data_IF_066697022168
#
_entry.id   IF_066697022168
#
_cell.length_a   1.000
_cell.length_b   1.000
_cell.length_c   1.000
_cell.angle_alpha   90.00
_cell.angle_beta   90.00
_cell.angle_gamma   90.00
#
_symmetry.space_group_name_H-M   'P 1'
#
loop_
_entity.id
_entity.type
_entity.pdbx_description
1 polymer ?
#
# COMPACT_ATOMS: atom_id res chain seq x y z
N UNK A 1 -23.49 60.27 47.44
CA UNK A 1 -22.61 60.29 46.58
C UNK A 1 -21.08 59.67 48.10
N UNK A 2 -21.04 58.57 47.84
CA UNK A 2 -20.36 57.64 48.59
C UNK A 2 -19.94 56.45 47.53
N UNK A 3 -18.82 56.32 47.01
CA UNK A 3 -17.61 55.62 47.91
C UNK A 3 -16.16 55.76 46.67
N UNK A 4 -15.59 56.72 46.67
CA UNK A 4 -14.47 57.02 46.21
C UNK A 4 -13.47 56.43 47.34
N UNK A 5 -13.56 55.29 47.46
CA UNK A 5 -12.07 54.39 48.55
C UNK A 5 -11.29 54.49 48.36
N UNK A 6 -10.73 55.68 49.57
CA UNK A 6 -9.09 56.48 49.89
C UNK A 6 -8.36 55.29 49.99
N UNK A 7 -7.65 55.27 48.45
CA UNK A 7 -6.74 53.87 48.95
C UNK A 7 -6.58 53.40 47.44
N UNK A 8 -7.60 53.10 46.55
CA UNK A 8 -7.99 52.40 45.23
C UNK A 8 -6.66 53.19 44.02
N UNK A 9 -6.03 54.29 44.40
CA UNK A 9 -4.76 54.74 43.25
C UNK A 9 -3.92 55.31 44.35
N UNK A 10 -3.17 54.50 45.38
CA UNK A 10 -2.28 54.70 46.00
C UNK A 10 -0.39 54.34 44.76
N UNK A 11 0.30 54.74 45.28
CA UNK A 11 1.42 54.83 44.35
C UNK A 11 1.83 53.16 44.88
N UNK A 12 1.88 52.55 45.49
CA UNK A 12 2.27 51.15 45.99
C UNK A 12 1.14 50.00 45.23
N UNK A 13 -0.38 50.92 44.90
CA UNK A 13 -0.83 49.47 43.94
C UNK A 13 -0.22 50.15 42.32
N UNK A 14 0.25 51.00 42.27
CA UNK A 14 0.05 51.41 40.77
C UNK A 14 1.44 50.88 40.78
N UNK A 15 2.40 51.34 40.94
CA UNK A 15 3.67 50.35 41.43
C UNK A 15 3.26 48.81 40.86
N UNK A 16 2.69 48.21 41.80
CA UNK A 16 2.41 46.69 41.88
C UNK A 16 1.73 46.44 40.17
N UNK A 17 0.65 47.49 40.01
CA UNK A 17 0.22 46.94 38.76
C UNK A 17 1.55 47.07 37.40
N UNK A 18 1.85 47.88 37.34
CA UNK A 18 2.89 48.43 36.55
C UNK A 18 3.81 46.71 36.68
N UNK A 19 4.29 46.43 37.50
CA UNK A 19 4.98 44.76 37.60
C UNK A 19 4.79 43.48 37.30
N UNK A 20 3.66 43.63 37.46
CA UNK A 20 2.20 42.61 37.16
C UNK A 20 2.21 42.79 35.65
N UNK A 21 1.94 44.22 35.04
CA UNK A 21 1.34 44.16 33.69
C UNK A 21 2.65 44.12 32.77
N UNK A 22 4.35 44.10 33.33
CA UNK A 22 5.53 43.69 32.85
C UNK A 22 5.86 41.58 32.52
N UNK A 23 5.40 41.04 33.82
CA UNK A 23 5.04 39.82 34.19
C UNK A 23 4.39 39.48 33.31
N UNK A 24 3.17 39.80 32.87
CA UNK A 24 2.04 39.19 32.11
C UNK A 24 2.55 39.84 30.00
N UNK A 25 3.15 40.64 30.29
CA UNK A 25 4.26 40.84 28.76
C UNK A 25 4.84 39.45 28.40
N UNK A 26 6.00 39.26 29.51
CA UNK A 26 6.56 38.18 29.34
C UNK A 26 6.04 37.42 29.40
N UNK A 27 4.89 36.53 30.05
CA UNK A 27 4.28 35.64 29.63
C UNK A 27 3.69 34.98 28.62
N UNK A 28 3.19 36.37 27.80
CA UNK A 28 2.41 36.44 26.52
C UNK A 28 3.48 35.97 25.80
N UNK A 29 4.08 36.92 25.54
CA UNK A 29 5.43 36.51 24.62
C UNK A 29 5.71 35.11 24.65
N UNK A 30 6.24 34.37 25.67
CA UNK A 30 6.39 32.83 26.04
C UNK A 30 5.38 32.09 25.03
N UNK A 31 3.80 32.61 25.91
CA UNK A 31 2.75 31.81 25.52
C UNK A 31 2.30 31.69 23.94
N UNK A 32 2.78 33.20 23.35
CA UNK A 32 3.07 32.82 21.80
C UNK A 32 3.80 32.45 20.81
N UNK A 33 5.20 32.62 21.59
CA UNK A 33 6.23 31.75 20.69
C UNK A 33 5.74 30.18 20.92
N UNK A 34 5.35 29.52 22.27
CA UNK A 34 5.00 28.18 22.25
C UNK A 34 3.59 28.15 20.96
N UNK A 35 3.14 28.80 20.67
CA UNK A 35 1.53 28.45 19.83
C UNK A 35 2.01 28.56 18.75
N UNK A 36 2.79 29.65 18.19
CA UNK A 36 3.99 29.90 16.67
C UNK A 36 4.44 28.24 17.01
N UNK A 37 5.69 27.42 17.57
CA UNK A 37 5.88 26.42 17.25
C UNK A 37 4.74 24.91 17.29
N UNK A 38 3.81 25.14 18.01
CA UNK A 38 2.67 24.45 18.24
C UNK A 38 2.06 24.01 16.23
N UNK A 39 1.65 25.46 16.02
CA UNK A 39 1.56 25.67 14.57
C UNK A 39 2.47 24.95 13.52
N UNK A 40 3.47 25.45 13.60
CA UNK A 40 5.29 24.79 12.85
C UNK A 40 4.81 23.64 12.99
N UNK A 41 4.54 22.84 14.12
CA UNK A 41 4.01 21.53 14.03
C UNK A 41 3.46 20.95 13.33
N UNK A 42 2.24 21.74 13.48
CA UNK A 42 1.07 21.15 12.84
C UNK A 42 0.80 21.11 10.92
N UNK A 43 1.65 21.95 10.60
CA UNK A 43 1.97 22.67 9.30
C UNK A 43 2.79 21.02 8.64
N UNK A 44 4.01 20.92 9.85
CA UNK A 44 4.94 19.72 9.16
C UNK A 44 4.03 18.35 8.96
N UNK A 45 3.54 17.99 10.12
CA UNK A 45 2.72 16.70 10.14
C UNK A 45 1.69 16.83 8.91
N UNK A 46 0.97 17.79 8.37
CA UNK A 46 0.31 17.63 7.38
C UNK A 46 1.20 17.20 6.15
N UNK A 47 2.14 18.26 5.91
CA UNK A 47 3.09 17.94 4.57
C UNK A 47 3.74 15.93 4.89
N UNK A 48 3.86 16.23 5.80
CA UNK A 48 4.55 14.29 6.20
C UNK A 48 3.52 13.48 5.86
N UNK A 49 2.39 13.74 6.58
CA UNK A 49 1.24 12.96 6.70
C UNK A 49 0.89 12.88 4.59
N UNK A 50 1.24 13.84 3.55
CA UNK A 50 1.07 13.51 2.28
C UNK A 50 2.64 13.63 1.26
N UNK A 51 3.57 13.12 2.29
CA UNK A 51 4.71 12.79 1.33
C UNK A 51 5.61 14.01 0.68
N UNK A 52 5.01 14.83 1.47
CA UNK A 52 5.61 16.45 0.53
C UNK A 52 7.04 16.18 1.41
N UNK A 53 8.15 16.59 0.93
CA UNK A 53 9.26 17.02 1.25
C UNK A 53 9.21 18.50 1.89
N UNK A 54 9.82 18.71 3.33
CA UNK A 54 9.74 19.96 3.37
C UNK A 54 10.77 20.40 4.44
N UNK A 55 12.22 20.61 4.33
CA UNK A 55 12.78 20.66 5.27
C UNK A 55 12.23 21.67 6.62
N UNK A 56 11.99 20.94 7.54
CA UNK A 56 11.30 21.00 8.67
C UNK A 56 12.14 21.76 9.79
N UNK A 57 13.54 21.05 9.65
CA UNK A 57 14.73 21.75 10.16
C UNK A 57 15.25 22.79 10.06
N UNK A 58 15.59 23.61 9.37
CA UNK A 58 15.65 24.50 8.23
C UNK A 58 14.41 25.65 8.84
N UNK A 59 12.96 24.99 8.56
CA UNK A 59 11.81 26.09 8.63
C UNK A 59 11.68 26.61 9.95
N UNK A 60 12.42 25.54 11.23
CA UNK A 60 12.06 25.70 12.68
C UNK A 60 13.58 26.77 13.07
N UNK A 61 14.45 26.68 12.79
CA UNK A 61 15.65 27.23 12.54
C UNK A 61 15.68 28.88 12.20
N UNK A 62 14.92 28.92 10.78
CA UNK A 62 14.41 30.75 10.48
C UNK A 62 13.46 30.79 11.48
N UNK A 63 12.23 30.10 12.22
CA UNK A 63 11.35 30.36 12.77
C UNK A 63 11.78 30.69 14.15
N UNK A 64 12.74 30.19 14.32
CA UNK A 64 13.03 30.55 15.58
C UNK A 64 14.34 31.54 15.73
N UNK A 65 14.89 32.11 15.13
CA UNK A 65 15.61 33.29 14.48
C UNK A 65 14.63 34.47 14.41
N UNK A 66 13.73 34.19 13.71
CA UNK A 66 12.87 35.11 13.32
C UNK A 66 11.76 35.60 14.93
N UNK A 67 11.70 34.91 15.48
CA UNK A 67 11.21 35.26 17.09
C UNK A 67 12.09 35.97 18.09
N UNK A 68 13.48 35.25 17.69
CA UNK A 68 14.44 35.77 18.96
C UNK A 68 14.55 36.86 18.29
N UNK A 69 14.60 37.85 17.02
CA UNK A 69 14.90 39.04 16.40
C UNK A 69 14.36 40.15 17.19
N UNK A 70 12.95 39.39 17.63
CA UNK A 70 11.61 40.96 18.06
C UNK A 70 11.51 41.56 17.34
N UNK A 71 11.46 40.71 15.51
CA UNK A 71 11.61 42.29 14.33
C UNK A 71 9.68 41.25 14.02
N UNK A 72 9.33 40.35 14.78
CA UNK A 72 8.08 40.16 14.05
C UNK A 72 6.74 40.08 15.26
N UNK A 73 5.48 41.17 14.55
CA UNK A 73 4.27 40.76 15.70
C UNK A 73 3.91 39.25 15.32
N UNK A 74 4.31 38.54 16.69
CA UNK A 74 3.90 37.45 16.48
C UNK A 74 2.23 37.06 16.43
N UNK A 75 1.59 37.60 16.64
CA UNK A 75 -0.09 37.69 16.55
C UNK A 75 -0.29 37.84 15.14
N UNK A 76 0.38 38.86 13.88
CA UNK A 76 0.48 38.31 12.56
C UNK A 76 1.27 37.48 12.01
N UNK A 77 2.13 36.69 12.81
CA UNK A 77 2.86 35.53 12.29
C UNK A 77 1.79 34.60 12.55
N UNK A 78 0.93 34.10 13.84
CA UNK A 78 0.29 33.24 14.10
C UNK A 78 -0.96 32.79 13.10
N UNK A 79 -1.43 34.59 12.98
CA UNK A 79 -3.00 34.33 11.68
C UNK A 79 -1.47 34.15 10.67
N UNK A 80 -0.86 34.49 9.82
CA UNK A 80 0.23 33.75 8.60
C UNK A 80 0.14 32.15 8.42
N UNK A 81 0.47 31.71 9.71
CA UNK A 81 0.65 30.47 10.12
C UNK A 81 -0.83 29.76 10.09
N UNK A 82 -1.69 30.26 10.26
CA UNK A 82 -2.88 28.98 10.20
C UNK A 82 -3.77 29.57 8.70
N UNK A 83 -3.03 30.59 7.91
CA UNK A 83 -3.55 30.64 6.71
C UNK A 83 -2.02 29.28 5.69
N UNK A 84 -1.10 29.49 5.97
CA UNK A 84 -0.15 28.21 5.74
C UNK A 84 -1.15 26.74 6.11
N UNK A 85 -1.38 26.72 7.07
CA UNK A 85 -1.92 25.05 7.48
C UNK A 85 -3.00 25.16 6.50
N UNK A 86 -4.22 26.14 6.56
CA UNK A 86 -5.38 26.03 5.39
C UNK A 86 -5.19 25.51 4.21
N UNK A 87 -3.42 26.20 3.38
CA UNK A 87 -3.08 25.90 2.29
C UNK A 87 -2.81 24.53 2.05
N UNK A 88 -1.86 23.83 3.59
CA UNK A 88 -1.48 22.84 3.34
C UNK A 88 -2.23 21.63 3.30
N UNK A 89 -3.72 22.10 3.87
CA UNK A 89 -5.02 21.07 4.10
C UNK A 89 -5.35 20.91 2.73
N UNK A 90 -5.17 21.89 2.00
CA UNK A 90 -5.76 22.49 0.63
C UNK A 90 -4.73 21.18 -0.58
N UNK A 91 -3.43 21.53 -0.14
CA UNK A 91 -3.20 20.51 -1.03
C UNK A 91 -2.79 19.25 -0.72
N UNK A 92 -3.12 19.04 0.83
CA UNK A 92 -3.34 17.38 1.07
C UNK A 92 -4.21 16.63 0.42
N UNK A 93 -5.78 17.46 0.66
CA UNK A 93 -6.73 16.86 -0.20
C UNK A 93 -6.57 16.73 -1.50
N UNK A 94 -6.03 17.58 -2.62
CA UNK A 94 -5.44 17.64 -3.78
C UNK A 94 -4.49 16.36 -3.95
N UNK A 95 -3.62 16.02 -3.36
CA UNK A 95 -2.90 14.63 -3.34
C UNK A 95 -3.28 13.52 -3.18
N UNK A 96 -4.43 13.46 -2.31
CA UNK A 96 -5.12 12.29 -1.73
C UNK A 96 -5.33 11.23 -2.55
N UNK A 97 -6.22 11.68 -3.40
CA UNK A 97 -6.63 10.24 -4.53
C UNK A 97 -5.24 9.35 -5.66
N UNK A 98 -4.24 10.18 -5.55
CA UNK A 98 -3.20 10.57 -6.14
C UNK A 98 -2.43 9.04 -4.97
N UNK A 99 -2.23 9.47 -3.60
CA UNK A 99 -1.82 8.68 -2.65
C UNK A 99 -2.83 7.28 -2.34
N UNK A 100 -3.80 7.58 -2.24
CA UNK A 100 -4.62 6.29 -2.19
C UNK A 100 -4.67 5.33 -3.13
N UNK A 101 -3.94 5.27 -4.26
CA UNK A 101 -3.57 4.89 -5.27
C UNK A 101 -2.11 4.32 -5.36
N UNK A 102 -0.63 5.22 -4.67
CA UNK A 102 0.18 4.49 -4.50
C UNK A 102 -0.04 3.37 -3.48
N UNK A 103 -0.76 4.01 -2.26
CA UNK A 103 -1.14 2.81 -1.21
C UNK A 103 -1.62 1.41 -1.94
N UNK A 104 -2.33 1.53 -3.12
CA UNK A 104 -2.83 0.49 -3.60
C UNK A 104 -1.84 -0.13 -4.70
N UNK A 105 -1.21 0.28 -4.87
CA UNK A 105 0.16 0.14 -6.22
C UNK A 105 1.40 -0.33 -5.48
N UNK A 106 2.02 -0.09 -4.05
CA UNK A 106 2.44 -0.80 -3.05
C UNK A 106 2.16 -2.09 -2.60
N UNK A 107 0.73 -2.04 -2.35
CA UNK A 107 -0.01 -3.10 -1.98
C UNK A 107 0.43 -4.48 -3.29
N UNK A 108 0.27 -3.70 -4.66
CA UNK A 108 0.22 -5.14 -5.58
C UNK A 108 1.64 -5.34 -5.60
N UNK A 109 2.33 -4.54 -5.16
CA UNK A 109 3.99 -4.93 -5.58
C UNK A 109 4.76 -5.50 -4.56
N UNK A 110 3.98 -5.75 -3.43
CA UNK A 110 4.56 -6.60 -2.25
C UNK A 110 3.81 -7.76 -2.58
N UNK A 111 2.69 -7.69 -3.07
CA UNK A 111 1.68 -9.24 -3.35
C UNK A 111 2.61 -10.15 -4.23
N UNK A 112 2.77 -9.19 -5.54
CA UNK A 112 3.90 -9.74 -6.76
C UNK A 112 5.12 -9.97 -6.19
N UNK A 113 6.02 -9.57 -5.27
CA UNK A 113 7.22 -9.75 -4.69
C UNK A 113 6.88 -11.10 -3.59
N UNK A 114 5.72 -11.28 -2.87
CA UNK A 114 5.58 -12.16 -2.26
C UNK A 114 5.14 -13.71 -3.14
N UNK A 115 4.43 -13.47 -4.14
CA UNK A 115 4.50 -14.43 -5.15
C UNK A 115 5.75 -15.04 -5.89
N UNK A 116 6.36 -14.13 -6.02
CA UNK A 116 7.77 -14.19 -6.90
C UNK A 116 8.84 -15.57 -5.94
N UNK A 117 8.64 -15.00 -4.37
CA UNK A 117 9.20 -15.42 -3.14
C UNK A 117 8.65 -16.90 -3.38
N UNK A 118 7.28 -16.99 -3.20
CA UNK A 118 6.21 -18.10 -2.90
C UNK A 118 7.00 -19.66 -3.91
N UNK A 119 6.98 -18.78 -5.47
CA UNK A 119 7.10 -19.54 -6.53
C UNK A 119 8.54 -20.07 -6.64
N UNK A 120 9.38 -19.81 -5.96
CA UNK A 120 10.94 -20.36 -5.97
C UNK A 120 10.89 -21.38 -4.87
N UNK A 121 10.16 -21.60 -4.22
CA UNK A 121 9.85 -22.08 -2.95
C UNK A 121 9.99 -23.90 -2.96
N UNK A 122 10.95 -24.63 -3.56
CA UNK A 122 10.27 -26.27 -3.89
C UNK A 122 9.75 -26.75 -2.77
N UNK A 123 9.48 -26.63 -1.33
CA UNK A 123 9.20 -26.94 -0.23
C UNK A 123 7.40 -26.26 -0.51
N UNK A 124 6.57 -25.30 -1.63
CA UNK A 124 5.71 -25.26 -1.56
C UNK A 124 4.31 -25.83 -1.44
N UNK A 125 4.50 -26.81 -1.94
CA UNK A 125 3.75 -28.32 -2.49
C UNK A 125 3.77 -29.51 -1.15
N UNK A 126 4.59 -29.02 0.02
CA UNK A 126 4.50 -30.33 1.00
C UNK A 126 3.26 -29.97 1.77
N UNK A 127 2.72 -31.36 2.06
CA UNK A 127 1.60 -31.56 2.60
C UNK A 127 1.34 -30.94 4.28
N UNK A 128 1.72 -29.76 4.51
CA UNK A 128 2.24 -28.88 5.59
C UNK A 128 1.10 -28.42 5.89
N UNK A 129 0.32 -28.18 7.47
CA UNK A 129 -0.44 -27.56 8.05
C UNK A 129 -0.53 -26.05 7.24
N UNK A 130 -1.26 -25.49 6.21
CA UNK A 130 -1.63 -23.94 5.66
C UNK A 130 -1.24 -24.24 4.80
N UNK A 131 -0.80 -24.97 3.77
CA UNK A 131 -0.61 -24.84 2.32
C UNK A 131 -1.65 -24.57 1.60
N UNK A 132 -2.91 -24.91 1.73
CA UNK A 132 -4.02 -24.67 0.86
C UNK A 132 -4.16 -22.70 0.89
N UNK A 133 -3.82 -22.45 2.41
CA UNK A 133 -4.02 -21.07 2.19
C UNK A 133 -3.03 -19.93 1.69
N UNK A 134 -1.86 -20.19 1.92
CA UNK A 134 -0.44 -19.78 0.77
C UNK A 134 -0.80 -19.95 -0.60
N UNK A 135 -1.72 -21.35 -1.11
CA UNK A 135 -1.79 -21.76 -2.40
C UNK A 135 -3.28 -20.92 -3.30
N UNK A 136 -4.20 -20.57 -2.15
CA UNK A 136 -5.49 -19.28 -2.22
C UNK A 136 -4.76 -18.08 -2.55
N UNK A 137 -3.67 -17.64 -1.45
CA UNK A 137 -3.02 -16.35 -1.78
C UNK A 137 -2.70 -16.16 -2.87
N UNK A 138 -1.40 -17.08 -3.28
CA UNK A 138 -0.38 -17.04 -4.83
C UNK A 138 -1.61 -17.05 -5.25
N UNK A 139 -2.95 -17.55 -5.83
CA UNK A 139 -3.90 -17.72 -6.95
C UNK A 139 -4.66 -16.18 -6.92
N UNK A 140 -5.04 -15.26 -6.01
CA UNK A 140 -5.32 -14.04 -5.76
C UNK A 140 -3.87 -13.12 -5.97
N UNK A 141 -2.74 -13.74 -5.58
CA UNK A 141 -1.80 -12.40 -5.99
C UNK A 141 -1.40 -12.92 -7.42
N UNK A 142 -1.68 -13.92 -8.26
CA UNK A 142 -1.28 -13.82 -9.80
C UNK A 142 -2.38 -12.94 -10.33
N UNK A 143 -4.02 -13.32 -9.97
CA UNK A 143 -4.51 -11.75 -10.35
C UNK A 143 -4.59 -10.35 -10.46
N UNK A 144 -3.80 -9.96 -8.99
CA UNK A 144 -3.43 -9.01 -9.07
C UNK A 144 -1.98 -8.37 -9.72
N UNK A 145 -1.29 -8.78 -9.69
CA UNK A 145 0.05 -8.96 -10.47
C UNK A 145 -0.39 -8.31 -12.20
N UNK A 146 -1.12 -9.56 -12.33
CA UNK A 146 -2.06 -9.45 -14.06
C UNK A 146 -2.67 -7.82 -14.01
N UNK A 147 -3.07 -7.16 -12.86
CA UNK A 147 -3.57 -6.20 -13.03
C UNK A 147 -2.85 -4.57 -12.71
N UNK A 148 -1.32 -5.18 -12.64
CA UNK A 148 -0.34 -4.53 -12.05
C UNK A 148 -0.15 -2.94 -13.04
N UNK A 149 0.20 -3.83 -14.29
CA UNK A 149 0.37 -2.91 -15.54
C UNK A 149 -1.00 -1.57 -15.74
N UNK A 150 -2.19 -1.75 -15.61
CA UNK A 150 -3.23 -1.02 -15.34
C UNK A 150 -3.20 -0.24 -14.17
N UNK A 151 -2.87 -0.68 -12.71
CA UNK A 151 -3.24 -0.27 -11.52
C UNK A 151 -1.87 1.03 -11.75
N UNK A 152 -0.38 0.58 -12.81
CA UNK A 152 0.42 1.60 -12.82
C UNK A 152 0.20 2.79 -14.12
N UNK A 153 -0.70 2.17 -14.95
CA UNK A 153 -1.10 3.19 -16.02
C UNK A 153 -1.80 4.06 -15.42
N UNK A 154 -2.76 4.16 -14.81
CA UNK A 154 -3.98 4.61 -14.40
C UNK A 154 -3.22 5.64 -13.14
N UNK A 155 -2.26 5.41 -12.21
CA UNK A 155 -1.66 6.40 -11.25
C UNK A 155 -0.75 7.35 -12.48
N UNK A 156 0.37 6.77 -13.08
CA UNK A 156 1.01 7.66 -13.89
C UNK A 156 0.23 8.88 -14.64
N UNK A 157 -0.94 8.37 -15.20
CA UNK A 157 -2.14 9.11 -15.75
C UNK A 157 -2.94 10.44 -14.71
N UNK A 158 -2.77 10.17 -13.72
CA UNK A 158 -3.13 10.81 -12.92
C UNK A 158 -2.32 12.22 -12.42
N UNK A 159 -1.24 10.98 -12.16
CA UNK A 159 0.13 11.98 -11.63
C UNK A 159 0.25 13.02 -12.90
N UNK A 160 0.55 12.79 -13.89
CA UNK A 160 0.24 13.68 -15.18
C UNK A 160 -0.52 14.88 -14.78
N UNK A 161 -1.73 14.18 -14.99
CA UNK A 161 -2.86 15.27 -15.06
C UNK A 161 -2.44 16.52 -13.61
N UNK A 162 -2.48 16.29 -12.39
CA UNK A 162 -1.96 16.85 -11.41
C UNK A 162 -0.85 17.48 -11.88
N UNK A 163 0.58 17.02 -12.04
CA UNK A 163 1.56 18.14 -12.53
C UNK A 163 1.08 19.65 -13.52
N UNK A 164 0.25 19.05 -14.81
CA UNK A 164 -0.10 19.98 -15.40
C UNK A 164 -1.14 20.64 -14.82
N UNK A 165 -2.11 20.44 -13.92
CA UNK A 165 -2.71 21.66 -12.88
C UNK A 165 -2.12 21.96 -12.09
N UNK A 166 -1.16 21.55 -11.25
CA UNK A 166 -0.63 22.60 -10.26
C UNK A 166 1.48 23.18 -10.86
N UNK A 167 1.26 22.99 -12.13
CA UNK A 167 2.44 23.31 -12.54
C UNK A 167 4.06 22.89 -11.73
N UNK A 168 3.66 22.01 -11.09
CA UNK A 168 5.02 21.51 -10.61
C UNK A 168 5.18 19.68 -10.47
N UNK A 169 6.52 19.15 -10.38
CA UNK A 169 6.85 17.88 -10.50
C UNK A 169 5.64 16.98 -8.96
N UNK A 170 5.20 16.08 -8.98
CA UNK A 170 4.68 15.22 -8.21
C UNK A 170 5.56 14.44 -7.21
N UNK A 171 6.46 14.83 -5.99
CA UNK A 171 7.34 14.32 -5.79
C UNK A 171 6.84 13.56 -4.38
N UNK A 172 7.79 12.29 -4.00
CA UNK A 172 6.98 11.42 -3.68
C UNK A 172 8.00 11.03 -2.55
N UNK A 173 8.56 11.52 -0.97
CA UNK A 173 9.33 11.10 -0.26
C UNK A 173 10.68 11.60 -1.14
N UNK A 174 10.67 12.87 -1.61
CA UNK A 174 11.87 13.41 -2.66
C UNK A 174 12.24 13.15 -4.17
N UNK A 175 11.06 12.15 -4.50
CA UNK A 175 11.56 11.25 -5.57
C UNK A 175 10.57 11.59 -6.66
N UNK A 176 10.60 12.01 -7.65
CA UNK A 176 9.54 12.23 -9.07
C UNK A 176 8.77 11.15 -8.91
N UNK A 177 7.54 10.93 -8.94
CA UNK A 177 6.84 9.89 -8.72
C UNK A 177 6.18 8.83 -9.89
N UNK A 178 6.32 9.89 -10.78
CA UNK A 178 6.80 9.14 -12.34
C UNK A 178 7.77 8.53 -12.94
N UNK A 179 8.65 8.77 -12.19
CA UNK A 179 10.01 8.47 -12.01
C UNK A 179 10.12 7.10 -11.50
N UNK A 180 9.75 6.62 -10.30
CA UNK A 180 9.82 5.66 -9.93
C UNK A 180 9.00 4.88 -10.13
N UNK A 181 7.80 4.92 -10.65
CA UNK A 181 6.73 3.94 -11.77
C UNK A 181 7.17 2.97 -12.63
N UNK A 182 8.02 4.55 -14.02
CA UNK A 182 8.87 4.05 -15.31
C UNK A 182 10.05 3.16 -14.49
N UNK A 183 10.73 3.52 -13.91
CA UNK A 183 11.90 2.12 -13.21
C UNK A 183 11.14 1.10 -12.89
N UNK A 184 10.30 0.90 -11.97
CA UNK A 184 9.73 -0.48 -11.55
C UNK A 184 9.26 -1.08 -12.46
N UNK A 185 8.51 -0.65 -13.84
CA UNK A 185 7.84 -0.73 -14.88
C UNK A 185 9.27 -1.43 -16.18
N UNK A 186 10.60 -0.86 -15.83
CA UNK A 186 11.20 -1.78 -16.54
C UNK A 186 12.25 -2.65 -15.94
N UNK A 187 12.24 -2.58 -14.67
CA UNK A 187 12.58 -3.88 -13.30
C UNK A 187 11.51 -4.79 -14.06
N UNK A 188 10.05 -4.46 -14.00
CA UNK A 188 9.48 -5.77 -14.25
C UNK A 188 9.49 -6.49 -15.44
N UNK A 189 9.60 -5.89 -16.46
CA UNK A 189 9.89 -6.57 -17.91
C UNK A 189 11.16 -6.92 -17.84
N UNK A 190 12.24 -6.73 -17.40
CA UNK A 190 13.16 -6.67 -17.07
C UNK A 190 13.16 -8.54 -16.26
N UNK A 191 12.76 -8.83 -15.53
CA UNK A 191 12.11 -10.03 -14.78
C UNK A 191 11.60 -11.01 -15.50
N UNK A 192 10.44 -10.05 -16.43
CA UNK A 192 10.05 -11.30 -16.87
C UNK A 192 10.49 -11.77 -18.30
N UNK A 193 11.78 -10.66 -19.31
CA UNK A 193 12.23 -11.04 -19.59
C UNK A 193 13.56 -11.85 -19.48
N UNK A 194 13.85 -12.10 -17.85
CA UNK A 194 14.73 -13.33 -17.39
C UNK A 194 14.27 -14.65 -17.67
N UNK A 195 12.73 -14.51 -17.00
CA UNK A 195 12.05 -15.94 -16.98
C UNK A 195 11.86 -16.43 -18.20
N UNK A 196 11.96 -15.32 -19.05
CA UNK A 196 11.43 -15.89 -20.48
C UNK A 196 12.60 -16.89 -21.13
N UNK A 197 13.95 -16.19 -20.76
CA UNK A 197 15.37 -16.98 -21.35
C UNK A 197 16.09 -17.80 -20.81
N UNK A 198 15.02 -17.99 -19.28
CA UNK A 198 15.43 -19.40 -18.11
C UNK A 198 14.53 -20.22 -18.78
N UNK A 199 13.12 -19.95 -18.87
CA UNK A 199 12.28 -20.76 -19.68
C UNK A 199 12.71 -21.83 -21.29
N UNK A 200 13.41 -20.71 -22.18
CA UNK A 200 14.42 -21.31 -23.45
C UNK A 200 15.40 -22.26 -23.52
N UNK A 201 15.83 -21.40 -22.44
CA UNK A 201 17.80 -22.09 -21.91
C UNK A 201 16.92 -23.80 -21.46
N UNK A 202 16.01 -23.65 -20.53
CA UNK A 202 15.54 -25.10 -19.72
C UNK A 202 15.38 -26.16 -21.07
N UNK A 203 14.65 -25.56 -22.28
CA UNK A 203 13.65 -26.00 -23.19
C UNK A 203 14.56 -26.83 -24.10
N UNK A 204 16.23 -26.04 -24.32
CA UNK A 204 17.19 -26.66 -24.91
C UNK A 204 18.15 -27.74 -24.22
N UNK A 205 18.09 -27.47 -22.61
CA UNK A 205 18.67 -28.46 -22.28
C UNK A 205 17.95 -29.65 -22.40
N UNK A 206 16.35 -29.87 -22.18
CA UNK A 206 15.04 -31.20 -22.39
C UNK A 206 15.02 -31.43 -23.08
N UNK A 207 15.49 -30.47 -24.77
CA UNK A 207 15.49 -31.20 -25.74
C UNK A 207 17.03 -32.06 -26.02
N UNK A 208 18.38 -31.33 -25.71
CA UNK A 208 19.32 -32.40 -25.64
C UNK A 208 19.74 -33.50 -24.48
N UNK A 209 18.90 -33.45 -23.37
CA UNK A 209 18.66 -34.84 -22.67
C UNK A 209 17.58 -35.99 -23.31
N UNK A 210 17.27 -35.32 -23.90
CA UNK A 210 15.69 -36.33 -24.65
C UNK A 210 16.68 -37.03 -25.96
N UNK A 211 17.51 -36.18 -26.38
CA UNK A 211 18.39 -36.26 -27.76
C UNK A 211 19.66 -37.77 -26.93
N UNK A 212 19.84 -37.73 -26.11
CA UNK A 212 20.71 -38.37 -25.45
C UNK A 212 20.08 -39.61 -24.87
N UNK A 213 19.01 -39.68 -24.28
CA UNK A 213 18.28 -40.61 -24.11
C UNK A 213 17.68 -41.47 -24.69
N UNK A 214 17.34 -40.90 -26.32
CA UNK A 214 17.08 -41.72 -27.02
C UNK A 214 18.71 -42.60 -28.09
N UNK A 215 19.20 -41.78 -27.54
CA UNK A 215 20.48 -42.50 -28.10
C UNK A 215 21.43 -43.37 -26.78
N UNK A 216 21.01 -42.96 -25.84
CA UNK A 216 21.89 -44.15 -25.07
C UNK A 216 20.66 -44.57 -24.11
N UNK A 217 19.51 -44.82 -23.97
CA UNK A 217 18.25 -45.01 -23.10
C UNK A 217 18.43 -46.87 -23.34
N UNK A 218 18.41 -47.46 -22.30
CA UNK A 218 18.03 -48.91 -22.76
C UNK A 218 16.41 -49.15 -22.87
N UNK A 219 16.52 -49.13 -24.23
CA UNK A 219 15.15 -49.58 -24.95
C UNK A 219 15.34 -51.04 -24.79
N UNK A 220 14.43 -52.11 -23.68
CA UNK A 220 14.14 -53.19 -23.75
C UNK A 220 14.12 -53.44 -25.26
N UNK A 221 15.05 -55.00 -25.05
CA UNK A 221 15.34 -55.11 -27.07
C UNK A 221 14.57 -56.43 -27.38
N UNK A 222 13.17 -56.25 -27.13
CA UNK A 222 12.49 -57.33 -27.87
C UNK A 222 12.92 -57.84 -29.07
N UNK A 223 13.76 -58.50 -29.03
CA UNK A 223 13.90 -59.41 -30.61
C UNK A 223 12.99 -60.81 -30.30
N UNK A 224 12.03 -61.17 -31.21
CA UNK A 224 11.67 -61.79 -33.05
C UNK A 224 10.10 -62.06 -32.32
N UNK A 225 9.86 -62.43 -33.64
CA UNK A 225 8.48 -62.26 -34.50
C UNK A 225 7.68 -63.70 -34.35
N UNK A 226 6.51 -63.64 -34.72
CA UNK A 226 5.80 -64.87 -35.17
C UNK A 226 4.83 -65.75 -34.24
N UNK A 227 3.79 -65.80 -34.35
CA UNK A 227 2.76 -67.00 -33.80
C UNK A 227 1.46 -66.77 -33.98
N UNK A 228 0.39 -66.91 -35.14
CA UNK A 228 -0.24 -67.13 -35.71
C UNK A 228 -1.26 -67.71 -34.66
N UNK A 229 -2.20 -67.12 -34.27
CA UNK A 229 -3.38 -67.77 -33.97
C UNK A 229 -4.69 -66.91 -33.97
N UNK A 230 -5.67 -66.99 -35.43
CA UNK A 230 -6.65 -66.85 -35.71
C UNK A 230 -7.99 -66.66 -34.78
N UNK A 231 -8.64 -65.38 -34.66
CA UNK A 231 -10.29 -65.81 -35.14
C UNK A 231 -10.61 -64.45 -34.63
N UNK A 232 -10.77 -63.81 -36.05
CA UNK A 232 -11.96 -63.63 -36.75
C UNK A 232 -13.10 -62.43 -35.93
N UNK A 233 -13.83 -61.35 -37.05
CA UNK A 233 -14.63 -60.56 -37.44
C UNK A 233 -14.62 -59.51 -36.27
N UNK A 234 -14.98 -58.24 -36.91
CA UNK A 234 -15.90 -57.41 -37.08
C UNK A 234 -15.23 -56.84 -38.73
N UNK A 235 -16.17 -56.73 -39.81
CA UNK A 235 -15.62 -56.03 -40.75
C UNK A 235 -16.84 -54.41 -41.14
N UNK A 236 -15.65 -53.09 -40.67
CA UNK A 236 -16.50 -52.03 -41.67
C UNK A 236 -17.47 -51.44 -42.16
N UNK A 237 -18.23 -50.50 -41.52
CA UNK A 237 -19.25 -50.01 -42.20
C UNK A 237 -19.67 -48.55 -41.66
N UNK A 238 -18.63 -47.11 -41.77
CA UNK A 238 -19.06 -45.41 -41.57
C UNK A 238 -20.05 -45.53 -43.36
N UNK A 239 -21.37 -44.68 -43.07
CA UNK A 239 -21.20 -43.48 -43.15
C UNK A 239 -22.12 -42.54 -42.46
N UNK A 240 -22.15 -40.94 -42.95
CA UNK A 240 -22.49 -39.99 -42.26
C UNK A 240 -23.98 -39.69 -42.77
N UNK A 241 -24.87 -39.06 -41.63
CA UNK A 241 -25.39 -38.13 -42.33
C UNK A 241 -26.75 -37.87 -41.09
N UNK A 242 -26.85 -36.19 -40.77
CA UNK A 242 -27.82 -35.54 -40.27
C UNK A 242 -29.25 -35.56 -39.51
N UNK A 243 -28.50 -35.18 -38.64
CA UNK A 243 -30.07 -33.42 -38.38
C UNK A 243 -30.14 -33.25 -36.85
N UNK A 244 -30.55 -32.36 -36.65
CA UNK A 244 -30.41 -30.88 -35.38
C UNK A 244 -32.26 -31.06 -35.12
N UNK A 245 -32.90 -31.12 -34.13
CA UNK A 245 -33.41 -29.71 -33.44
C UNK A 245 -32.98 -29.89 -31.92
N UNK A 246 -32.44 -28.21 -31.43
CA UNK A 246 -33.27 -27.22 -30.93
C UNK A 246 -34.30 -27.29 -29.67
N UNK A 247 -33.74 -27.14 -28.95
CA UNK A 247 -34.31 -27.08 -27.35
C UNK A 247 -34.35 -25.66 -26.95
N UNK A 248 -35.36 -25.22 -26.80
CA UNK A 248 -36.16 -23.44 -26.67
C UNK A 248 -36.56 -23.63 -25.15
N UNK A 249 -36.37 -22.66 -24.41
CA UNK A 249 -36.84 -22.15 -22.92
C UNK A 249 -38.03 -22.16 -22.86
N UNK A 250 -38.54 -21.98 -21.86
CA UNK A 250 -40.14 -21.34 -21.08
C UNK A 250 -40.52 -22.16 -19.77
N UNK A 251 -40.43 -21.39 -18.71
CA UNK A 251 -40.62 -21.16 -17.45
C UNK A 251 -41.72 -21.23 -16.91
N UNK A 252 -41.99 -21.71 -15.59
CA UNK A 252 -43.10 -21.59 -14.99
C UNK A 252 -42.52 -20.87 -12.80
N UNK A 253 -43.96 -20.24 -12.67
CA UNK A 253 -43.30 -19.12 -11.52
C UNK A 253 -43.81 -19.51 -10.25
N UNK A 254 -42.91 -18.56 -9.67
CA UNK A 254 -43.36 -18.34 -8.14
C UNK A 254 -42.86 -18.69 -6.39
N UNK A 255 -42.76 -18.12 -5.96
CA UNK A 255 -43.24 -17.52 -4.47
C UNK A 255 -42.26 -16.43 -4.37
N UNK A 256 -42.91 -15.25 -3.22
CA UNK A 256 -42.47 -14.00 -2.75
C UNK A 256 -41.94 -14.57 -1.21
N UNK A 257 -40.82 -13.52 -0.93
CA UNK A 257 -41.05 -12.98 0.54
C UNK A 257 -39.48 -12.07 0.75
N UNK A 258 -40.32 -10.88 1.04
CA UNK A 258 -39.26 -9.84 1.89
C UNK A 258 -39.45 -10.01 3.24
N UNK A 259 -38.46 -9.69 3.62
CA UNK A 259 -37.87 -9.21 5.15
C UNK A 259 -37.00 -8.39 4.95
N UNK A 260 -37.01 -7.13 5.71
CA UNK A 260 -36.18 -6.19 5.77
C UNK A 260 -35.25 -6.31 6.88
N UNK A 261 -33.81 -5.47 7.20
CA UNK A 261 -33.67 -4.67 8.05
C UNK A 261 -32.51 -5.16 9.01
N UNK A 262 -31.36 -4.70 8.74
CA UNK A 262 -30.48 -3.78 9.81
C UNK A 262 -29.67 -4.59 10.64
N UNK A 263 -28.37 -4.54 10.78
CA UNK A 263 -27.80 -3.83 11.68
C UNK A 263 -26.26 -4.56 12.04
N UNK A 264 -25.55 -3.19 11.90
CA UNK A 264 -24.14 -3.72 12.69
C UNK A 264 -23.63 -4.76 13.52
N UNK A 265 -21.82 -4.82 13.66
CA UNK A 265 -21.42 -5.20 14.44
C UNK A 265 -19.84 -5.20 14.01
N UNK A 266 -19.37 -4.09 14.81
CA UNK A 266 -17.68 -3.97 15.04
C UNK A 266 -17.24 -4.34 15.83
N UNK A 267 -16.14 -5.44 15.38
CA UNK A 267 -14.65 -5.15 15.90
C UNK A 267 -14.25 -5.76 17.56
N UNK A 268 -13.43 -6.13 18.13
CA UNK A 268 -12.53 -6.34 17.86
C UNK A 268 -10.78 -7.53 18.31
N UNK A 269 -10.09 -7.88 17.84
CA UNK A 269 -8.51 -7.86 18.33
C UNK A 269 -8.21 -8.84 18.98
N UNK A 270 -6.84 -9.53 19.12
CA UNK A 270 -5.85 -10.23 19.85
C UNK A 270 -5.77 -11.40 20.39
N UNK A 271 -5.11 -12.11 19.55
CA UNK A 271 -4.54 -13.29 20.52
C UNK A 271 -3.37 -13.42 20.26
N UNK A 272 -2.58 -12.44 21.67
CA UNK A 272 -1.13 -12.93 21.96
C UNK A 272 -1.00 -14.22 22.72
N UNK A 273 -0.23 -15.00 22.01
CA UNK A 273 0.38 -16.32 23.11
C UNK A 273 1.40 -16.59 23.58
N UNK A 274 1.40 -16.31 24.90
CA UNK A 274 2.62 -16.05 26.20
C UNK A 274 3.18 -17.59 26.26
N UNK A 275 4.31 -17.38 25.81
CA UNK A 275 5.25 -18.70 26.57
C UNK A 275 5.13 -19.87 27.65
N UNK A 276 4.61 -20.84 27.87
CA UNK A 276 4.82 -21.33 29.47
C UNK A 276 5.92 -21.45 29.82
N UNK A 277 6.00 -21.00 30.98
CA UNK A 277 7.55 -21.29 31.53
C UNK A 277 7.00 -22.29 32.35
N UNK A 278 7.77 -23.66 32.30
CA UNK A 278 7.32 -24.60 33.86
C UNK A 278 8.71 -24.23 34.48
N UNK A 279 8.67 -24.36 35.39
CA UNK A 279 9.59 -23.76 36.93
C UNK A 279 9.64 -25.28 37.55
N UNK A 280 10.59 -26.32 37.42
CA UNK A 280 10.56 -27.41 38.22
C UNK A 280 11.65 -26.94 39.80
N UNK A 281 10.90 -26.85 40.67
CA UNK A 281 11.29 -26.72 42.18
C UNK A 281 12.27 -27.78 42.50
N UNK A 282 12.94 -27.66 43.17
CA UNK A 282 14.01 -28.54 44.32
C UNK A 282 13.57 -29.60 44.84
N UNK A 283 14.08 -30.69 44.88
CA UNK A 283 14.29 -31.19 46.15
C UNK A 283 15.37 -31.51 46.89
N UNK A 284 16.30 -31.86 47.62
CA UNK A 284 17.64 -32.72 47.79
C UNK A 284 18.08 -33.73 47.44
#
# INVERSE_FOLDING_TARGET
NDVSRQGCLSLDVIEQAEVEVERLNILKASKMKELVFKRQNELEEIYRGVHMDVDSDAARQILSSLIDSGNVNLSDLLSSMDDQIIKAKEQALSRKDILDKVEKCIFAFEEEKWLDEYEKDENRYSAGRGAHKNLKRAEKARILSGKIPSIIETLTAKVKAWEIEKEIPFLYDKVPLKHTLEEYTAQRQEREEEKRKSREQKRLQEQHNAEQEALFGSRPSTKKPLGQSTNANTMVGTPISRRTPLGHHGVSAGKERRESGRVHNLTPVNYVALPKDDSVSRRN
#
